data_IF_116999094825
#
_entry.id   IF_116999094825
#
_cell.length_a   1.000
_cell.length_b   1.000
_cell.length_c   1.000
_cell.angle_alpha   90.00
_cell.angle_beta   90.00
_cell.angle_gamma   90.00
#
_symmetry.space_group_name_H-M   'P 1'
#
loop_
_entity.id
_entity.type
_entity.pdbx_description
1 polymer ?
#
# COMPACT_ATOMS: atom_id res chain seq x y z
N UNK A 1 29.79 15.60 -3.42
CA UNK A 1 27.96 15.61 -3.48
C UNK A 1 27.80 14.01 -3.77
N UNK A 2 26.73 13.84 -2.83
CA UNK A 2 26.02 12.53 -2.46
C UNK A 2 25.20 11.96 -3.72
N UNK A 3 25.33 10.69 -3.77
CA UNK A 3 24.25 10.45 -5.09
C UNK A 3 23.10 10.05 -4.50
N UNK A 4 22.28 9.78 -5.20
CA UNK A 4 20.89 9.60 -4.65
C UNK A 4 20.97 7.59 -4.17
N UNK A 5 20.28 7.99 -2.88
CA UNK A 5 20.46 6.38 -2.54
C UNK A 5 19.13 5.86 -2.27
N UNK A 6 19.08 4.38 -3.16
CA UNK A 6 17.19 3.39 -2.90
C UNK A 6 17.97 2.16 -1.77
N UNK A 7 19.02 2.62 -0.82
CA UNK A 7 19.02 1.87 0.17
C UNK A 7 18.31 1.95 1.40
N UNK A 8 17.66 0.73 1.87
CA UNK A 8 17.03 0.90 3.25
C UNK A 8 17.79 0.32 4.15
N UNK A 9 19.03 -0.30 4.20
CA UNK A 9 19.56 -0.94 5.03
C UNK A 9 19.72 -0.33 6.15
N UNK A 10 19.09 -1.07 7.41
CA UNK A 10 19.11 -0.33 8.62
C UNK A 10 17.45 0.06 8.98
N UNK A 11 16.39 -0.23 7.99
CA UNK A 11 15.09 0.79 8.24
C UNK A 11 14.28 -0.60 8.17
N UNK A 12 13.41 -0.54 8.97
CA UNK A 12 11.77 -1.63 9.58
C UNK A 12 10.59 -0.99 8.75
N UNK A 13 10.23 -1.57 7.97
CA UNK A 13 9.00 -1.48 6.94
C UNK A 13 7.93 -2.18 7.68
N UNK A 14 6.98 -2.14 7.94
CA UNK A 14 5.28 -2.78 8.10
C UNK A 14 4.82 -2.34 6.49
N UNK A 15 3.99 -3.60 6.35
CA UNK A 15 3.21 -4.04 5.36
C UNK A 15 1.99 -4.47 5.47
N UNK A 16 0.77 -3.59 5.05
CA UNK A 16 -0.54 -4.13 5.43
C UNK A 16 -0.68 -5.27 4.43
N UNK A 17 -1.45 -6.15 4.45
CA UNK A 17 -2.58 -7.58 3.35
C UNK A 17 -1.00 -7.29 3.00
N UNK A 18 0.03 -8.23 3.61
CA UNK A 18 1.59 -8.70 2.86
C UNK A 18 1.57 -10.22 2.31
N UNK A 19 0.70 -10.72 2.85
CA UNK A 19 0.06 -12.49 2.28
C UNK A 19 0.81 -12.41 0.56
N UNK A 20 0.24 -11.47 -0.06
CA UNK A 20 -0.13 -11.88 -1.79
C UNK A 20 0.30 -10.34 -2.48
N UNK A 21 -0.10 -10.59 -3.89
CA UNK A 21 -0.49 -9.71 -4.67
C UNK A 21 0.47 -8.33 -4.60
N UNK A 22 -0.13 -7.29 -4.75
CA UNK A 22 0.87 -6.03 -4.04
C UNK A 22 1.98 -6.14 -3.20
N UNK A 23 0.87 -6.31 -1.75
CA UNK A 23 1.70 -6.83 -0.43
C UNK A 23 3.43 -6.97 -0.68
N UNK A 24 2.58 -8.26 -0.89
CA UNK A 24 3.76 -9.61 -1.33
C UNK A 24 4.71 -8.71 -1.93
N UNK A 25 4.71 -8.53 -3.06
CA UNK A 25 5.96 -8.05 -4.13
C UNK A 25 6.46 -6.64 -3.56
N UNK A 26 5.61 -5.79 -2.80
CA UNK A 26 6.68 -4.27 -2.27
C UNK A 26 7.16 -5.16 -0.48
N UNK A 27 6.51 -5.73 -0.12
CA UNK A 27 7.32 -6.55 0.85
C UNK A 27 8.92 -7.06 0.72
N UNK A 28 8.60 -8.01 -0.51
CA UNK A 28 10.28 -8.51 -1.13
C UNK A 28 10.87 -7.59 -1.67
N UNK A 29 10.52 -6.61 -2.38
CA UNK A 29 10.85 -5.15 -2.66
C UNK A 29 11.86 -4.87 -1.97
N UNK A 30 11.33 -4.16 -0.64
CA UNK A 30 11.47 -3.60 0.54
C UNK A 30 12.76 -4.06 1.28
N UNK A 31 12.38 -5.88 1.70
CA UNK A 31 13.85 -6.35 1.98
C UNK A 31 14.67 -6.36 1.23
N UNK A 32 14.56 -6.69 -0.57
CA UNK A 32 16.19 -6.54 -1.66
C UNK A 32 16.91 -5.24 -1.30
N UNK A 33 16.09 -4.00 -1.04
CA UNK A 33 16.17 -2.89 -0.52
C UNK A 33 17.02 -2.91 0.44
N UNK A 34 17.36 -3.30 1.19
CA UNK A 34 17.90 -3.83 2.86
C UNK A 34 17.01 -3.60 4.03
N UNK A 35 15.63 -3.44 3.86
CA UNK A 35 14.79 -3.07 5.05
C UNK A 35 14.60 -4.52 5.47
N UNK A 36 14.71 -4.57 6.99
CA UNK A 36 13.71 -5.44 7.82
C UNK A 36 12.06 -5.19 7.48
N UNK A 37 11.48 -6.20 8.01
CA UNK A 37 10.05 -6.61 7.24
C UNK A 37 9.19 -6.37 8.68
N UNK A 38 8.18 -6.24 9.38
CA UNK A 38 7.06 -6.73 9.66
C UNK A 38 5.71 -6.70 8.86
N UNK A 39 5.18 -7.49 8.83
CA UNK A 39 4.15 -8.14 7.88
C UNK A 39 2.76 -8.33 8.74
N UNK A 40 1.50 -7.19 8.13
CA UNK A 40 0.56 -6.95 8.62
C UNK A 40 -0.29 -8.37 7.80
N UNK A 41 -0.94 -9.35 8.44
CA UNK A 41 -1.33 -10.65 7.75
C UNK A 41 -2.95 -10.65 8.77
N UNK A 42 -4.17 -10.72 7.69
CA UNK A 42 -5.49 -11.11 8.10
C UNK A 42 -5.42 -12.63 8.63
N UNK A 43 -4.58 -13.20 8.15
CA UNK A 43 -5.06 -14.50 8.84
C UNK A 43 -2.94 -14.56 8.81
N UNK A 44 -2.94 -15.34 10.22
CA UNK A 44 -1.17 -14.71 10.75
C UNK A 44 -0.84 -16.85 9.91
N UNK A 45 -1.67 -17.52 9.99
CA UNK A 45 -1.74 -18.82 9.64
C UNK A 45 -1.17 -19.03 7.95
N UNK A 46 -1.29 -18.03 7.18
CA UNK A 46 -1.59 -18.11 6.08
C UNK A 46 -0.74 -16.97 5.24
N UNK A 47 0.47 -17.31 5.72
CA UNK A 47 1.56 -15.67 5.51
C UNK A 47 2.30 -16.39 3.53
N UNK A 48 1.55 -17.47 3.03
CA UNK A 48 2.44 -17.58 1.92
C UNK A 48 3.60 -17.99 2.04
N UNK A 49 4.61 -17.48 1.01
CA UNK A 49 5.84 -17.72 1.01
C UNK A 49 6.87 -16.80 1.15
N UNK A 50 6.72 -15.30 1.43
CA UNK A 50 6.42 -14.14 1.62
C UNK A 50 7.70 -13.89 3.07
N UNK A 51 7.38 -14.71 3.88
CA UNK A 51 8.24 -14.60 5.04
C UNK A 51 9.62 -15.51 4.69
N UNK A 52 9.72 -16.48 4.27
CA UNK A 52 10.75 -17.58 3.67
C UNK A 52 11.63 -17.01 2.81
N UNK A 53 11.21 -16.31 1.52
CA UNK A 53 12.15 -15.56 0.74
C UNK A 53 12.56 -13.73 1.51
N UNK A 54 11.85 -13.80 2.28
CA UNK A 54 12.85 -12.62 2.99
C UNK A 54 13.98 -12.63 3.92
N UNK A 55 13.59 -13.85 4.58
CA UNK A 55 14.98 -14.67 5.30
C UNK A 55 15.90 -15.29 4.67
N UNK A 56 15.53 -15.88 3.42
CA UNK A 56 16.49 -16.19 2.24
C UNK A 56 17.22 -14.76 1.89
N UNK A 57 17.03 -13.70 2.01
CA UNK A 57 17.55 -12.57 1.62
C UNK A 57 18.27 -12.01 2.81
N UNK A 58 18.27 -12.54 3.95
CA UNK A 58 19.04 -12.29 5.42
C UNK A 58 18.49 -11.36 5.94
N UNK A 59 16.98 -11.03 5.83
CA UNK A 59 16.31 -9.82 6.11
C UNK A 59 15.89 -10.27 7.99
N UNK A 60 15.73 -9.55 8.04
CA UNK A 60 14.52 -10.23 9.62
C UNK A 60 13.18 -9.63 9.45
N UNK A 61 12.38 -10.74 9.78
CA UNK A 61 11.07 -11.09 8.94
C UNK A 61 10.06 -10.94 10.71
N UNK A 62 9.20 -10.43 10.75
CA UNK A 62 8.06 -10.46 11.93
C UNK A 62 6.33 -11.22 11.50
N UNK A 63 5.94 -11.58 11.21
CA UNK A 63 4.82 -11.67 10.59
C UNK A 63 3.68 -11.82 11.66
N UNK A 64 2.46 -10.46 11.75
CA UNK A 64 1.57 -10.78 12.75
C UNK A 64 0.63 -10.23 12.11
N UNK A 65 -0.17 -10.64 13.49
CA UNK A 65 -1.89 -11.01 13.11
C UNK A 65 -2.24 -9.41 12.77
N UNK A 66 -3.21 -8.95 11.72
CA UNK A 66 -3.43 -6.99 11.31
C UNK A 66 -4.74 -7.40 10.22
N UNK A 67 -5.87 -7.60 11.36
CA UNK A 67 -7.19 -7.48 10.10
C UNK A 67 -7.59 -5.80 10.02
N UNK A 68 -7.72 -5.31 9.23
CA UNK A 68 -7.73 -3.43 9.00
C UNK A 68 -9.46 -3.51 9.32
N UNK A 69 -10.05 -4.13 9.72
CA UNK A 69 -11.25 -4.09 10.19
C UNK A 69 -11.36 -4.04 12.18
N UNK A 70 -10.06 -4.47 12.80
CA UNK A 70 -10.27 -4.47 14.03
C UNK A 70 -9.13 -3.13 14.26
N UNK A 71 -9.61 -2.99 15.20
CA UNK A 71 -8.11 -1.61 16.02
C UNK A 71 -7.46 -2.13 16.82
N UNK A 72 -7.78 -3.34 17.66
CA UNK A 72 -7.21 -3.21 18.08
C UNK A 72 -6.06 -4.35 17.67
N UNK A 73 -6.06 -5.24 16.86
CA UNK A 73 -5.11 -5.76 16.19
C UNK A 73 -4.20 -5.07 15.11
N UNK A 74 -4.64 -3.77 15.11
CA UNK A 74 -3.99 -2.94 14.15
C UNK A 74 -3.20 -2.23 15.24
N UNK A 75 -3.44 -1.88 16.25
CA UNK A 75 -2.48 -1.29 17.59
C UNK A 75 -1.67 -2.19 18.05
N UNK A 76 -2.21 -3.59 18.02
CA UNK A 76 -1.16 -4.54 19.08
C UNK A 76 0.04 -5.01 17.54
N UNK A 77 -0.38 -5.09 16.48
CA UNK A 77 0.73 -5.28 15.45
C UNK A 77 1.17 -4.31 14.78
N UNK A 78 1.45 -2.99 15.47
CA UNK A 78 2.40 -1.68 15.31
C UNK A 78 3.57 -1.79 16.82
N UNK A 79 2.68 -1.86 17.86
CA UNK A 79 3.24 -2.54 18.91
C UNK A 79 4.18 -3.61 19.39
N UNK A 80 3.90 -4.15 18.23
CA UNK A 80 4.85 -5.42 18.61
C UNK A 80 6.36 -5.70 17.77
N UNK A 81 5.49 -4.65 16.36
CA UNK A 81 6.46 -4.50 15.70
C UNK A 81 7.66 -3.30 15.99
N UNK A 82 7.49 -2.29 16.72
CA UNK A 82 8.08 -1.64 17.67
C UNK A 82 8.99 -2.24 18.47
N UNK A 83 7.89 -3.41 19.52
CA UNK A 83 9.12 -3.72 20.86
C UNK A 83 10.06 -4.93 20.24
N UNK A 84 9.49 -5.54 18.73
CA UNK A 84 10.85 -6.57 18.39
C UNK A 84 11.77 -5.55 17.34
N UNK A 85 11.72 -4.41 17.02
CA UNK A 85 12.82 -3.97 15.92
C UNK A 85 13.16 -2.76 16.84
N UNK A 86 12.93 -2.19 17.58
CA UNK A 86 13.09 -1.07 18.55
C UNK A 86 12.17 -0.09 18.01
N UNK A 87 11.73 -0.05 16.36
CA UNK A 87 11.93 1.32 15.82
C UNK A 87 10.49 1.07 14.52
N UNK A 88 9.70 2.27 14.34
CA UNK A 88 9.15 1.52 12.56
C UNK A 88 9.57 2.97 11.68
N UNK A 89 10.16 3.07 10.72
CA UNK A 89 10.47 3.98 9.77
C UNK A 89 9.72 3.93 8.26
N UNK A 90 9.42 2.99 8.15
CA UNK A 90 8.08 2.68 6.79
C UNK A 90 6.91 2.33 7.19
N UNK A 91 5.65 2.72 6.82
CA UNK A 91 5.00 1.98 7.03
C UNK A 91 3.80 2.26 5.45
N UNK A 92 3.46 0.79 4.70
CA UNK A 92 3.17 0.43 3.47
C UNK A 92 1.48 0.02 4.06
N UNK A 93 0.58 1.24 3.74
CA UNK A 93 -0.77 0.78 3.92
C UNK A 93 -1.30 0.00 2.43
N UNK A 94 -0.80 -1.24 2.02
CA UNK A 94 -1.56 -2.15 1.26
C UNK A 94 -3.01 -2.92 1.33
N UNK A 95 -3.35 -3.02 2.25
CA UNK A 95 -4.58 -3.95 2.11
C UNK A 95 -5.46 -2.91 1.94
N UNK A 96 -6.51 -4.20 1.29
CA UNK A 96 -8.11 -3.12 0.48
C UNK A 96 -8.61 -4.27 -0.07
N UNK A 97 -10.11 -3.53 -0.20
CA UNK A 97 -11.03 -4.95 -0.68
C UNK A 97 -11.68 -4.21 -1.71
N UNK A 98 -12.30 -4.77 -2.60
CA UNK A 98 -13.32 -3.73 -3.62
C UNK A 98 -14.57 -4.90 -4.30
N UNK A 99 -15.59 -5.14 -3.27
CA UNK A 99 -16.79 -5.77 -3.31
C UNK A 99 -17.57 -5.02 -5.08
N UNK A 100 -17.33 -5.37 -5.84
CA UNK A 100 -18.22 -5.22 -7.03
C UNK A 100 -19.50 -5.09 -7.05
N UNK A 101 -20.31 -3.85 -7.22
CA UNK A 101 -21.76 -3.40 -7.26
C UNK A 101 -22.26 -2.73 -8.19
N UNK A 102 -23.39 -2.62 -8.82
CA UNK A 102 -23.72 -1.78 -9.33
C UNK A 102 -24.00 -0.44 -8.07
N UNK A 103 -24.45 0.57 -8.54
CA UNK A 103 -24.48 2.03 -7.08
C UNK A 103 -25.87 1.81 -6.56
N UNK A 104 -27.12 1.47 -7.50
CA UNK A 104 -28.39 0.76 -6.78
C UNK A 104 -28.54 -0.14 -6.11
N UNK A 105 -27.14 -1.55 -6.24
CA UNK A 105 -27.19 -3.06 -5.64
C UNK A 105 -26.45 -2.90 -4.45
N UNK A 106 -25.76 -1.20 -4.01
CA UNK A 106 -24.79 -1.97 -2.93
C UNK A 106 -24.73 -1.75 -1.70
N UNK A 107 -24.97 -3.42 -1.25
CA UNK A 107 -25.49 -3.34 0.19
C UNK A 107 -24.76 -2.73 1.26
N UNK A 108 -24.98 -2.77 2.47
CA UNK A 108 -24.43 -1.60 3.54
C UNK A 108 -23.46 -2.24 3.72
N UNK A 109 -23.28 -3.78 4.22
CA UNK A 109 -22.40 -4.77 4.26
C UNK A 109 -21.23 -4.36 3.72
N UNK A 110 -21.19 -4.35 2.37
CA UNK A 110 -20.31 -4.34 1.71
C UNK A 110 -19.65 -2.78 1.55
N UNK A 111 -21.00 -1.51 1.99
CA UNK A 111 -19.91 -0.38 1.89
C UNK A 111 -19.20 -0.36 2.87
N UNK A 112 -19.62 -1.18 4.13
CA UNK A 112 -19.43 -0.91 5.47
C UNK A 112 -18.17 -1.35 5.71
N UNK A 113 -17.34 -2.74 4.94
CA UNK A 113 -16.45 -3.34 4.75
C UNK A 113 -15.47 -2.66 4.06
N UNK A 114 -15.67 -2.24 3.17
CA UNK A 114 -15.18 -1.11 1.92
C UNK A 114 -14.77 0.03 2.83
N UNK A 115 -15.37 0.43 3.37
CA UNK A 115 -14.79 1.91 4.39
C UNK A 115 -14.28 1.73 5.53
N UNK A 116 -14.40 0.28 6.08
CA UNK A 116 -13.46 -0.12 7.56
C UNK A 116 -12.15 -0.69 6.92
N UNK A 117 -11.90 -1.57 6.24
CA UNK A 117 -10.92 -1.97 5.64
C UNK A 117 -10.10 -0.92 5.18
N UNK A 118 -10.57 -0.21 3.58
CA UNK A 118 -9.30 0.70 2.65
C UNK A 118 -9.42 2.21 3.24
N UNK A 119 -10.52 2.71 4.05
CA UNK A 119 -10.20 4.04 4.88
C UNK A 119 -9.69 4.33 6.54
N UNK A 120 -11.01 3.53 7.38
CA UNK A 120 -10.88 3.48 9.18
C UNK A 120 -9.32 2.89 9.30
N UNK A 121 -9.15 1.75 8.61
CA UNK A 121 -8.00 0.60 9.19
C UNK A 121 -7.02 1.52 8.50
N UNK A 122 -6.39 1.90 7.51
CA UNK A 122 -5.89 2.71 7.01
C UNK A 122 -5.13 4.16 7.85
N UNK A 123 -6.37 5.29 7.94
CA UNK A 123 -6.25 6.22 8.94
C UNK A 123 -5.20 5.99 10.12
N UNK A 124 -6.45 4.86 10.66
CA UNK A 124 -6.14 4.38 12.24
C UNK A 124 -4.19 4.00 12.21
N UNK A 125 -3.94 2.75 11.32
CA UNK A 125 -2.94 2.33 11.30
C UNK A 125 -1.40 3.84 11.11
N UNK A 126 -2.17 4.82 10.11
CA UNK A 126 -1.12 5.94 9.71
C UNK A 126 -1.36 6.48 11.01
N UNK A 127 -1.84 6.87 11.50
CA UNK A 127 -1.95 7.30 12.60
C UNK A 127 -1.05 6.66 14.01
N UNK A 128 -1.25 5.41 14.56
CA UNK A 128 -0.49 4.47 14.98
C UNK A 128 1.23 4.45 14.65
N UNK A 129 1.25 4.27 13.79
CA UNK A 129 2.68 4.41 12.76
C UNK A 129 3.34 5.98 13.24
N UNK A 130 2.52 6.76 12.65
CA UNK A 130 2.80 8.47 13.36
C UNK A 130 3.16 8.94 14.14
N UNK A 131 2.44 7.93 15.75
CA UNK A 131 2.82 8.16 16.90
C UNK A 131 4.07 8.06 16.97
N UNK A 132 4.27 6.93 16.44
CA UNK A 132 6.08 6.47 16.63
C UNK A 132 6.94 7.55 15.83
N UNK A 133 7.32 7.36 15.22
CA UNK A 133 7.67 8.22 13.85
C UNK A 133 8.04 9.90 14.48
N UNK A 134 6.70 10.17 15.09
CA UNK A 134 6.62 12.21 15.78
C UNK A 134 7.83 11.79 16.49
N UNK A 135 7.81 10.67 17.07
CA UNK A 135 8.82 10.36 18.72
C UNK A 135 10.28 10.57 17.99
N UNK A 136 10.51 9.67 17.04
CA UNK A 136 11.57 9.44 16.48
C UNK A 136 11.89 10.50 15.51
N UNK A 137 11.12 11.32 14.82
CA UNK A 137 11.24 12.68 14.37
C UNK A 137 11.78 12.10 13.36
N UNK A 138 11.55 11.10 12.73
CA UNK A 138 11.63 10.68 11.13
C UNK A 138 10.77 9.10 10.94
N UNK A 139 10.43 8.97 9.22
CA UNK A 139 9.62 8.43 9.00
C UNK A 139 9.30 8.26 7.86
N UNK A 140 8.41 7.62 6.86
CA UNK A 140 7.63 7.65 5.62
C UNK A 140 6.29 6.59 5.54
N UNK A 141 5.15 7.37 5.32
CA UNK A 141 4.18 6.64 5.23
C UNK A 141 3.93 6.87 3.65
N UNK A 142 3.48 5.12 3.26
CA UNK A 142 3.33 4.93 1.87
C UNK A 142 1.75 4.53 1.53
N UNK A 143 1.10 5.07 1.05
CA UNK A 143 -0.59 4.58 0.64
C UNK A 143 -0.49 4.12 -0.56
N UNK A 144 -1.08 3.05 -0.96
CA UNK A 144 -1.73 2.10 -1.90
C UNK A 144 -2.68 2.56 -2.30
N UNK A 145 -3.04 3.37 -3.43
CA UNK A 145 -4.18 4.15 -3.98
C UNK A 145 -4.85 3.48 -4.75
N UNK A 146 -5.01 3.97 -5.67
CA UNK A 146 -5.35 3.35 -7.16
C UNK A 146 -5.91 4.36 -8.18
N UNK A 147 -5.71 4.31 -9.71
CA UNK A 147 -5.88 5.10 -10.71
C UNK A 147 -8.08 5.14 -11.01
N UNK A 148 -8.43 4.36 -9.86
CA UNK A 148 -9.95 4.74 -9.59
C UNK A 148 -10.21 5.93 -8.27
N UNK A 149 -8.96 6.18 -7.71
CA UNK A 149 -9.23 7.65 -7.31
C UNK A 149 -9.18 9.19 -7.99
N UNK A 150 -9.12 8.47 -9.51
CA UNK A 150 -8.63 9.59 -10.24
C UNK A 150 -9.48 9.63 -11.38
N UNK A 151 -10.09 8.43 -11.93
CA UNK A 151 -11.28 8.18 -12.89
C UNK A 151 -12.11 6.95 -12.30
N UNK A 152 -13.42 7.35 -12.50
CA UNK A 152 -14.40 6.34 -12.52
C UNK A 152 -14.54 5.07 -12.86
N UNK A 153 -14.91 4.21 -12.09
CA UNK A 153 -15.26 2.59 -12.55
C UNK A 153 -16.30 2.03 -12.42
N UNK A 154 -17.31 1.40 -13.63
CA UNK A 154 -18.29 1.29 -13.33
C UNK A 154 -17.94 0.00 -12.46
N UNK A 155 -19.57 0.34 -11.36
CA UNK A 155 -19.70 -1.37 -10.39
C UNK A 155 -19.08 -1.13 -9.42
N UNK A 156 -17.80 0.16 -8.74
CA UNK A 156 -17.00 0.15 -7.81
C UNK A 156 -16.65 1.14 -6.98
N UNK A 157 -18.25 2.08 -7.40
CA UNK A 157 -18.10 3.36 -6.72
C UNK A 157 -17.73 3.59 -5.33
N UNK A 158 -18.30 2.70 -4.50
CA UNK A 158 -17.69 2.75 -2.97
C UNK A 158 -16.07 2.46 -3.13
N UNK A 159 -15.93 1.93 -3.79
CA UNK A 159 -14.15 1.37 -3.42
C UNK A 159 -13.64 2.41 -4.13
N UNK A 160 -14.04 3.62 -5.38
CA UNK A 160 -13.35 4.50 -5.96
C UNK A 160 -13.39 5.69 -5.13
N UNK A 161 -14.26 5.67 -4.33
CA UNK A 161 -14.64 6.86 -3.45
C UNK A 161 -13.60 6.68 -2.09
N UNK A 162 -13.59 5.49 -1.89
CA UNK A 162 -12.18 5.09 -0.62
C UNK A 162 -11.05 5.98 -0.91
N UNK A 163 -10.53 5.57 -2.45
CA UNK A 163 -9.16 5.67 -3.06
C UNK A 163 -9.38 7.09 -3.46
N UNK A 164 -10.11 7.76 -4.03
CA UNK A 164 -9.90 9.24 -3.79
C UNK A 164 -9.58 9.62 -2.20
N UNK A 165 -10.89 9.49 -1.43
CA UNK A 165 -10.38 9.57 0.46
C UNK A 165 -8.85 9.64 0.48
N UNK A 166 -8.20 8.45 -0.18
CA UNK A 166 -6.61 8.09 0.92
C UNK A 166 -6.04 9.10 -0.07
N UNK A 167 -6.18 9.53 -1.50
CA UNK A 167 -5.07 10.63 -1.81
C UNK A 167 -5.06 11.92 -1.80
N UNK A 168 -6.73 11.86 -0.85
CA UNK A 168 -6.40 13.43 0.27
C UNK A 168 -6.42 13.80 1.63
N UNK A 169 -5.97 12.52 2.40
CA UNK A 169 -5.65 11.56 3.76
C UNK A 169 -4.02 12.08 3.09
N UNK A 170 -3.67 11.50 2.06
CA UNK A 170 -1.88 11.66 1.88
C UNK A 170 -1.71 13.06 2.19
N UNK A 171 -2.37 13.63 1.45
CA UNK A 171 -2.04 15.44 1.67
C UNK A 171 -2.06 16.06 2.77
N UNK A 172 -2.97 15.58 3.66
CA UNK A 172 -3.46 16.12 4.88
C UNK A 172 -2.46 15.32 5.64
N UNK A 173 -2.23 14.50 5.80
CA UNK A 173 -1.26 14.18 6.71
C UNK A 173 0.38 14.59 6.62
N UNK A 174 0.87 14.64 5.42
CA UNK A 174 2.03 14.96 4.72
C UNK A 174 2.15 16.82 5.36
N UNK A 175 0.82 17.54 4.96
CA UNK A 175 1.09 18.66 5.92
C UNK A 175 1.25 18.60 7.48
N UNK A 176 0.34 18.11 7.95
CA UNK A 176 0.65 18.04 9.61
C UNK A 176 1.91 16.91 9.86
N UNK A 177 2.09 16.40 9.30
CA UNK A 177 4.01 15.75 9.87
C UNK A 177 4.75 15.89 9.62
N UNK A 178 4.63 16.60 8.49
CA UNK A 178 6.25 17.24 7.72
C UNK A 178 7.25 18.08 8.59
N UNK A 179 6.75 18.69 10.01
CA UNK A 179 7.21 19.41 10.84
C UNK A 179 7.89 18.44 11.42
N UNK A 180 7.58 16.97 11.62
CA UNK A 180 8.43 16.00 12.51
C UNK A 180 9.79 15.49 11.36
N UNK A 181 9.64 16.03 9.96
CA UNK A 181 10.57 15.05 9.21
C UNK A 181 9.99 13.58 8.69
N UNK A 182 8.80 13.68 8.82
CA UNK A 182 8.00 12.65 8.05
C UNK A 182 7.02 12.70 7.23
N UNK A 183 7.23 11.82 5.61
CA UNK A 183 7.14 12.06 4.56
C UNK A 183 5.70 10.77 4.45
N UNK A 184 4.85 11.50 3.78
CA UNK A 184 3.41 10.53 3.56
C UNK A 184 3.16 10.95 1.93
N UNK A 185 3.29 10.05 1.53
CA UNK A 185 2.79 9.98 -0.12
C UNK A 185 2.10 8.43 -0.65
N UNK A 186 1.41 8.66 -1.96
CA UNK A 186 0.93 7.73 -2.66
C UNK A 186 1.51 6.71 -3.81
N UNK A 187 1.34 5.78 -4.08
CA UNK A 187 1.35 5.00 -5.19
C UNK A 187 -0.64 4.80 -6.31
N UNK A 188 -0.67 5.42 -6.99
CA UNK A 188 -1.93 4.59 -7.46
C UNK A 188 -1.85 3.72 -8.87
N UNK A 189 -1.51 2.27 -8.61
CA UNK A 189 -1.99 1.96 -9.88
C UNK A 189 -2.75 1.67 -10.56
N UNK A 190 -3.39 1.40 -11.79
CA UNK A 190 -3.77 0.73 -12.71
C UNK A 190 -4.03 -1.25 -12.50
N UNK A 191 -5.15 -1.81 -13.35
CA UNK A 191 -5.00 -3.00 -13.65
C UNK A 191 -3.60 -3.82 -13.52
N UNK A 192 -3.48 -4.55 -12.62
CA UNK A 192 -1.64 -5.28 -11.93
C UNK A 192 -2.16 -7.28 -12.17
N UNK A 193 -1.56 -7.77 -12.78
CA UNK A 193 -0.96 -8.81 -12.32
C UNK A 193 -0.96 -9.17 -10.75
N UNK A 194 -2.48 -10.04 -10.30
CA UNK A 194 -2.68 -10.20 -8.83
C UNK A 194 -3.02 -11.56 -8.98
N UNK A 195 -3.36 -11.80 -7.94
CA UNK A 195 -4.40 -13.22 -7.20
C UNK A 195 -5.85 -12.77 -7.27
N UNK A 196 -5.99 -11.23 -6.88
CA UNK A 196 -6.92 -10.39 -7.04
C UNK A 196 -7.71 -9.99 -7.88
N UNK A 197 -6.57 -9.71 -8.92
CA UNK A 197 -7.28 -9.18 -10.24
C UNK A 197 -7.40 -10.66 -11.66
N UNK A 198 -6.87 -11.88 -11.08
CA UNK A 198 -6.87 -12.95 -11.95
C UNK A 198 -8.15 -12.86 -12.70
N UNK A 199 -9.13 -13.35 -12.05
CA UNK A 199 -10.24 -13.87 -12.00
C UNK A 199 -11.46 -12.83 -13.11
N UNK A 200 -10.99 -11.76 -12.75
CA UNK A 200 -11.49 -10.33 -13.34
C UNK A 200 -10.84 -10.56 -14.87
N UNK A 201 -9.73 -10.50 -15.17
CA UNK A 201 -8.45 -10.40 -16.18
C UNK A 201 -8.74 -11.62 -16.98
N UNK A 202 -9.81 -12.91 -16.86
CA UNK A 202 -9.49 -14.04 -17.34
C UNK A 202 -10.56 -13.99 -18.07
N UNK A 203 -11.79 -13.41 -18.37
CA UNK A 203 -12.50 -12.54 -19.16
C UNK A 203 -11.91 -11.95 -19.93
N UNK A 204 -12.05 -12.35 -21.29
CA UNK A 204 -11.77 -11.41 -22.84
C UNK A 204 -11.43 -10.56 -22.66
N UNK A 205 -12.99 -10.37 -22.82
CA UNK A 205 -13.62 -8.87 -23.42
C UNK A 205 -13.44 -7.56 -22.36
N UNK A 206 -13.49 -7.78 -21.38
CA UNK A 206 -12.94 -7.27 -19.88
C UNK A 206 -11.54 -6.87 -19.84
N UNK A 207 -10.29 -7.69 -20.36
CA UNK A 207 -8.93 -7.53 -20.61
C UNK A 207 -8.88 -6.50 -21.69
N UNK A 208 -9.59 -7.17 -22.96
CA UNK A 208 -9.08 -6.09 -23.59
C UNK A 208 -10.11 -4.28 -23.83
N UNK A 209 -11.19 -4.03 -22.67
CA UNK A 209 -11.55 -3.35 -22.29
C UNK A 209 -10.36 -2.65 -21.41
N UNK A 210 -9.76 -3.04 -20.63
CA UNK A 210 -8.63 -2.43 -19.35
C UNK A 210 -7.79 -2.16 -20.59
N UNK A 211 -7.15 -3.21 -20.94
CA UNK A 211 -5.91 -2.78 -21.87
C UNK A 211 -5.75 -1.66 -22.87
N UNK A 212 -7.36 -1.24 -23.25
CA UNK A 212 -7.54 -0.31 -24.36
C UNK A 212 -7.75 1.08 -23.53
N UNK A 213 -8.23 0.85 -22.42
CA UNK A 213 -8.02 2.40 -21.32
C UNK A 213 -6.65 2.53 -20.72
N UNK A 214 -5.81 1.28 -20.65
CA UNK A 214 -4.09 1.95 -20.95
C UNK A 214 -3.80 2.28 -21.91
N UNK A 215 -4.20 3.84 -21.67
CA UNK A 215 -3.97 4.29 -23.30
C UNK A 215 -2.46 4.59 -24.14
N UNK A 216 -1.54 4.44 -23.19
CA UNK A 216 -0.33 4.69 -23.79
C UNK A 216 1.05 3.17 -23.95
N UNK A 217 0.53 2.37 -22.96
CA UNK A 217 0.97 1.13 -22.52
C UNK A 217 0.42 -0.06 -22.96
N UNK A 218 -0.79 0.22 -23.39
CA UNK A 218 -1.46 -0.70 -23.80
C UNK A 218 -1.58 -2.14 -23.08
N UNK A 219 -0.81 -2.23 -22.14
CA UNK A 219 -0.95 -3.86 -21.25
C UNK A 219 -1.23 -3.66 -19.75
N UNK A 220 -1.85 -4.96 -19.03
CA UNK A 220 -2.04 -4.67 -17.72
C UNK A 220 0.05 -4.34 -17.24
N UNK A 221 -0.66 -3.96 -16.02
CA UNK A 221 1.31 -4.16 -15.27
C UNK A 221 1.33 -5.14 -14.21
N UNK A 222 2.67 -5.04 -13.71
CA UNK A 222 2.95 -6.11 -13.12
C UNK A 222 3.48 -5.71 -11.66
N UNK A 223 3.52 -6.71 -10.33
CA UNK A 223 3.46 -6.18 -9.11
C UNK A 223 4.98 -5.54 -9.21
N UNK A 224 6.03 -5.84 -9.48
CA UNK A 224 7.53 -5.20 -9.16
C UNK A 224 7.18 -3.83 -10.00
N UNK A 225 6.59 -3.25 -10.63
CA UNK A 225 6.59 -2.04 -11.11
C UNK A 225 5.80 -1.03 -10.52
N UNK A 226 5.14 -1.41 -9.12
CA UNK A 226 4.26 -0.85 -8.22
C UNK A 226 5.54 -0.60 -7.05
N UNK A 227 5.90 -2.12 -7.23
CA UNK A 227 6.73 -2.55 -6.07
C UNK A 227 8.51 -0.83 -6.05
N UNK A 228 8.68 -1.14 -7.15
CA UNK A 228 9.68 0.14 -7.71
C UNK A 228 9.66 1.09 -6.97
N UNK A 229 8.22 1.86 -7.24
CA UNK A 229 8.09 3.53 -6.97
C UNK A 229 7.92 3.45 -5.78
N UNK A 230 6.97 2.24 -5.02
CA UNK A 230 7.32 2.61 -2.74
C UNK A 230 8.79 2.12 -2.60
N UNK A 231 9.45 1.44 -3.26
CA UNK A 231 11.17 1.68 -2.57
C UNK A 231 11.52 2.32 -3.19
N UNK A 232 11.59 3.56 -4.06
CA UNK A 232 11.50 4.80 -4.24
C UNK A 232 11.25 5.94 -3.21
N UNK A 233 10.18 5.99 -3.18
CA UNK A 233 9.37 6.62 -2.30
C UNK A 233 9.81 6.46 -0.67
N UNK A 234 10.25 5.53 -0.32
CA UNK A 234 10.89 4.82 0.80
C UNK A 234 12.24 5.50 1.54
N UNK A 235 13.18 5.32 0.23
CA UNK A 235 14.58 5.73 0.34
C UNK A 235 14.66 7.26 0.42
N UNK A 236 15.83 7.88 0.63
CA UNK A 236 16.20 9.03 0.66
C UNK A 236 16.25 9.64 -0.47
N UNK A 237 16.30 8.82 -1.88
CA UNK A 237 16.07 9.89 -3.05
C UNK A 237 14.93 10.58 -3.00
N UNK A 238 13.28 9.99 -2.27
CA UNK A 238 12.73 10.89 -1.89
C UNK A 238 12.28 11.75 -1.04
N UNK A 239 13.20 12.08 -0.51
CA UNK A 239 13.55 12.73 0.89
C UNK A 239 12.44 14.39 1.23
N UNK A 240 12.70 15.10 0.02
CA UNK A 240 11.71 15.83 -0.53
C UNK A 240 10.50 16.05 -1.16
N UNK A 241 10.27 14.57 -1.49
CA UNK A 241 8.64 14.71 -2.17
C UNK A 241 8.23 14.07 -0.70
N UNK A 242 6.85 14.61 -0.70
CA UNK A 242 5.41 14.56 0.55
C UNK A 242 4.16 14.85 -0.01
N UNK A 243 3.25 14.66 0.24
CA UNK A 243 1.79 14.78 -0.23
C UNK A 243 0.98 14.38 -1.82
N UNK A 244 2.41 13.87 -2.30
CA UNK A 244 1.89 13.19 -3.80
C UNK A 244 1.70 11.90 -4.42
N UNK A 245 0.88 11.74 -4.84
CA UNK A 245 0.58 10.09 -5.68
C UNK A 245 0.95 9.87 -6.73
N UNK A 246 1.81 8.87 -6.78
CA UNK A 246 2.48 9.16 -8.10
C UNK A 246 1.25 8.06 -8.69
N UNK A 247 1.66 8.27 -9.72
CA UNK A 247 -0.07 7.42 -10.63
C UNK A 247 1.07 6.38 -11.86
N UNK A 248 0.25 5.00 -11.23
CA UNK A 248 1.35 3.79 -11.87
C UNK A 248 0.12 3.05 -13.03
N UNK A 249 -0.08 3.85 -14.13
CA UNK A 249 -1.39 3.77 -15.01
C UNK A 249 -1.06 3.15 -16.18
N UNK A 250 0.30 3.61 -16.85
CA UNK A 250 0.21 3.08 -18.01
C UNK A 250 -0.61 4.28 -19.15
N UNK A 251 -1.08 5.07 -18.53
CA UNK A 251 -1.71 6.85 -19.07
C UNK A 251 -3.10 6.13 -19.24
N UNK A 252 -3.53 5.69 -18.05
CA UNK A 252 -5.23 5.33 -17.59
C UNK A 252 -5.39 7.00 -17.73
N UNK A 253 -5.06 7.61 -16.82
CA UNK A 253 -5.60 9.04 -16.39
C UNK A 253 -5.09 10.05 -17.70
N UNK A 254 -4.44 9.61 -18.44
CA UNK A 254 -3.94 11.09 -19.38
C UNK A 254 -4.49 11.50 -20.45
N UNK A 255 -5.52 11.17 -20.60
CA UNK A 255 -6.50 11.13 -21.50
C UNK A 255 -8.09 11.99 -20.95
#
# INVERSE_FOLDING_TARGET
>A
MEYPRFDLTGRIALVTGAARGLGRAISLALAHAGADLALGLRDINAPGDVTDKIKAMGRRVLPLQMDMCDLLQIRAAIDAAVSYFGRLDILVNNAGVAPENPAEDVREEDFDLTLSVNLKGTFFASQLAGRVMIKQRSGCIINVGSQAGFAALPTESVYCMTKAAIAHLTKCLAVEWGKHNITVNAVAPTFIHTPGTESALANAEFRADVVERIAALHRIGEPMEVAGAVVFLASPAASLITGETILIDGGWTSR
#
